data_IF_466830713038
#
_entry.id   IF_466830713038
#
_cell.length_a   1.000
_cell.length_b   1.000
_cell.length_c   1.000
_cell.angle_alpha   90.00
_cell.angle_beta   90.00
_cell.angle_gamma   90.00
#
_symmetry.space_group_name_H-M   'P 1'
#
loop_
_entity.id
_entity.type
_entity.pdbx_description
1 polymer ?
#
# COMPACT_ATOMS: atom_id res chain seq x y z
N UNK A 1 -8.90 -16.34 -10.21
CA UNK A 1 -7.47 -15.18 -8.95
C UNK A 1 -8.86 -14.60 -7.82
N UNK A 2 -8.77 -15.58 -7.13
CA UNK A 2 -9.53 -15.35 -5.87
C UNK A 2 -9.15 -13.93 -5.21
N UNK A 3 -9.39 -13.24 -4.68
CA UNK A 3 -9.02 -11.66 -3.74
C UNK A 3 -9.69 -11.49 -2.24
N UNK A 4 -9.12 -11.53 -1.35
CA UNK A 4 -9.24 -11.09 -0.45
C UNK A 4 -9.17 -9.45 -0.09
N UNK A 5 -10.11 -8.55 0.05
CA UNK A 5 -9.49 -7.21 0.50
C UNK A 5 -10.17 -6.94 1.58
N UNK A 6 -8.82 -6.60 2.49
CA UNK A 6 -8.95 -6.59 3.94
C UNK A 6 -9.85 -5.02 4.01
N UNK A 7 -10.63 -5.08 4.92
CA UNK A 7 -11.29 -3.78 5.84
C UNK A 7 -10.79 -3.67 7.04
N UNK A 8 -10.07 -2.46 7.54
CA UNK A 8 -9.23 -1.83 8.62
C UNK A 8 -9.91 -0.81 9.06
N UNK A 9 -9.98 -0.58 10.45
CA UNK A 9 -10.09 0.68 11.07
C UNK A 9 -8.27 0.82 11.13
N UNK A 10 -8.24 2.48 10.82
CA UNK A 10 -6.86 2.85 10.83
C UNK A 10 -6.54 3.43 12.01
N UNK A 11 -5.75 3.38 12.67
CA UNK A 11 -5.57 4.56 13.91
C UNK A 11 -5.01 5.66 13.12
N UNK A 12 -5.49 6.83 13.76
CA UNK A 12 -4.59 8.33 13.10
C UNK A 12 -3.21 8.60 13.34
N UNK A 13 -2.52 8.30 12.84
CA UNK A 13 -1.37 8.77 13.01
C UNK A 13 -0.38 7.90 14.07
N UNK A 14 -1.04 6.51 14.02
CA UNK A 14 -0.16 5.19 14.28
C UNK A 14 0.66 4.10 13.81
N UNK A 15 1.51 4.73 12.80
CA UNK A 15 1.93 3.74 12.17
C UNK A 15 2.40 2.19 12.58
N UNK A 16 3.00 2.00 14.09
CA UNK A 16 3.25 0.79 14.54
C UNK A 16 2.15 0.06 14.49
N UNK A 17 1.02 0.55 15.17
CA UNK A 17 0.00 -0.25 15.52
C UNK A 17 -0.82 -0.86 14.59
N UNK A 18 -0.74 0.28 12.89
CA UNK A 18 -1.57 -0.46 11.75
C UNK A 18 -0.42 -0.86 11.36
N UNK A 19 0.70 -0.90 11.25
CA UNK A 19 1.45 -2.21 10.79
C UNK A 19 1.50 -3.68 11.25
N UNK A 20 1.18 -3.47 12.85
CA UNK A 20 0.63 -4.76 13.73
C UNK A 20 -0.61 -5.48 13.37
N UNK A 21 -1.83 -4.30 12.67
CA UNK A 21 -2.97 -4.77 12.92
C UNK A 21 -3.12 -5.26 11.38
N UNK A 22 -2.97 -4.47 9.90
CA UNK A 22 -2.41 -5.34 8.91
C UNK A 22 -2.03 -6.16 9.04
N UNK A 23 -0.50 -6.84 9.41
CA UNK A 23 -0.01 -8.32 9.74
C UNK A 23 -1.06 -9.29 9.85
N UNK A 24 -1.79 -9.02 11.17
CA UNK A 24 -3.05 -9.71 11.61
C UNK A 24 -3.88 -9.68 11.11
N UNK A 25 -4.54 -8.99 10.12
CA UNK A 25 -5.65 -8.80 8.91
C UNK A 25 -5.29 -9.74 7.71
N UNK A 26 -3.98 -9.82 7.50
CA UNK A 26 -3.42 -10.41 6.45
C UNK A 26 -3.30 -11.87 6.61
N UNK A 27 -3.42 -12.16 7.86
CA UNK A 27 -3.03 -13.44 8.25
C UNK A 27 -4.04 -14.57 8.32
N UNK A 28 -5.21 -13.90 9.37
CA UNK A 28 -6.62 -14.07 9.32
C UNK A 28 -7.38 -14.34 7.76
N UNK A 29 -7.27 -13.13 6.67
CA UNK A 29 -7.77 -13.35 5.52
C UNK A 29 -7.05 -14.79 4.87
N UNK A 30 -5.90 -15.36 5.26
CA UNK A 30 -5.47 -16.83 4.61
C UNK A 30 -6.04 -17.94 4.60
N UNK A 31 -7.02 -17.73 6.07
CA UNK A 31 -8.64 -18.95 6.07
C UNK A 31 -9.17 -19.07 4.85
N UNK A 32 -9.30 -18.35 4.30
CA UNK A 32 -10.36 -18.16 2.99
C UNK A 32 -9.53 -18.51 1.34
N UNK A 33 -8.55 -18.80 1.18
CA UNK A 33 -7.32 -19.54 0.47
C UNK A 33 -7.24 -18.10 -1.04
N UNK A 34 -6.90 -16.81 -0.80
CA UNK A 34 -7.10 -16.04 -1.64
C UNK A 34 -6.31 -16.40 -2.52
N UNK A 35 -5.88 -15.80 -3.64
CA UNK A 35 -4.47 -15.64 -4.67
C UNK A 35 -3.98 -14.31 -4.31
N UNK A 36 -4.64 -13.49 -4.02
CA UNK A 36 -4.32 -11.86 -3.99
C UNK A 36 -4.69 -11.59 -2.47
N UNK A 37 -3.91 -10.81 -1.73
CA UNK A 37 -4.59 -9.60 -0.25
C UNK A 37 -4.57 -8.67 -0.88
N UNK A 38 -5.32 -7.71 -0.51
CA UNK A 38 -5.57 -5.70 -0.83
C UNK A 38 -5.50 -5.39 0.34
N UNK A 39 -4.67 -4.38 0.93
CA UNK A 39 -4.59 -3.31 1.96
C UNK A 39 -5.40 -1.92 1.20
N UNK A 40 -6.18 -1.48 2.10
CA UNK A 40 -6.56 0.12 2.09
C UNK A 40 -5.96 1.34 1.45
N UNK A 41 -6.48 2.26 0.95
CA UNK A 41 -4.97 3.57 1.20
C UNK A 41 -4.95 4.17 2.39
N UNK A 42 -2.92 4.70 2.35
CA UNK A 42 -2.59 5.45 3.18
C UNK A 42 -2.79 4.78 4.68
N UNK A 43 -3.20 3.50 4.77
CA UNK A 43 -3.15 2.34 5.77
C UNK A 43 -2.59 2.64 7.13
N UNK A 44 -1.17 3.02 7.11
CA UNK A 44 0.03 3.28 7.81
C UNK A 44 -0.19 4.30 8.62
N UNK A 45 -0.34 5.52 8.36
CA UNK A 45 -0.59 6.56 9.25
C UNK A 45 -2.23 7.36 9.14
N UNK A 46 -3.29 6.57 8.31
CA UNK A 46 -4.45 6.93 8.40
C UNK A 46 -4.71 7.86 7.42
N UNK A 47 -6.04 8.66 7.22
CA UNK A 47 -5.57 9.69 6.03
C UNK A 47 -4.78 10.90 6.86
N UNK A 48 -3.89 11.53 5.77
CA UNK A 48 -2.89 12.12 5.74
C UNK A 48 -3.07 12.68 7.57
N UNK A 49 -1.89 12.84 8.45
CA UNK A 49 -1.60 13.55 9.33
C UNK A 49 -1.03 14.75 8.95
N UNK A 50 -1.39 15.84 8.51
CA UNK A 50 -0.96 17.26 7.85
C UNK A 50 0.34 16.98 7.82
N UNK A 51 0.78 18.06 9.27
CA UNK A 51 2.35 18.66 9.61
C UNK A 51 2.76 17.44 10.05
N UNK A 52 3.07 16.63 10.40
CA UNK A 52 3.42 15.11 10.84
C UNK A 52 4.06 13.87 9.61
N UNK A 53 3.34 14.44 8.31
CA UNK A 53 2.94 13.09 7.68
C UNK A 53 4.33 12.80 6.91
N UNK A 54 5.37 13.87 6.63
CA UNK A 54 6.45 12.91 6.44
C UNK A 54 7.52 13.15 7.47
N UNK A 55 7.17 13.03 8.67
CA UNK A 55 8.24 12.36 10.29
C UNK A 55 7.40 10.75 9.99
N UNK A 56 5.83 10.94 9.45
CA UNK A 56 5.80 9.47 9.80
C UNK A 56 5.35 8.48 8.99
N UNK A 57 5.80 9.00 7.52
CA UNK A 57 6.11 8.66 6.53
C UNK A 57 7.00 7.06 6.40
N UNK A 58 6.34 6.52 5.32
CA UNK A 58 7.83 5.45 5.40
C UNK A 58 8.89 6.31 4.22
N UNK A 59 10.10 5.61 4.53
CA UNK A 59 11.18 5.51 4.32
C UNK A 59 11.44 4.85 2.20
N UNK A 60 11.40 4.96 1.13
CA UNK A 60 11.76 4.61 -0.02
C UNK A 60 10.62 3.52 0.15
N UNK A 61 9.48 3.23 1.08
CA UNK A 61 9.09 1.77 1.12
C UNK A 61 10.26 0.73 2.16
N UNK A 62 11.10 1.00 2.50
CA UNK A 62 11.95 0.27 3.21
C UNK A 62 11.29 -0.92 4.02
N UNK A 63 10.51 -0.24 5.21
CA UNK A 63 9.76 -1.46 6.22
C UNK A 63 8.47 -2.48 5.46
N UNK A 64 7.69 -1.56 4.29
CA UNK A 64 7.43 -2.40 3.63
C UNK A 64 7.22 -3.42 3.01
N UNK A 65 8.50 -2.90 2.29
CA UNK A 65 9.29 -4.09 1.67
C UNK A 65 9.97 -4.80 2.11
N UNK A 66 10.11 -4.87 3.66
CA UNK A 66 10.79 -5.77 4.55
C UNK A 66 9.46 -7.04 5.00
N UNK A 67 9.06 -6.60 5.66
CA UNK A 67 7.75 -6.60 6.61
C UNK A 67 6.70 -7.78 6.03
N UNK A 68 6.11 -6.41 5.13
CA UNK A 68 4.78 -7.30 3.77
C UNK A 68 5.34 -7.91 3.02
N UNK A 69 6.49 -7.94 2.33
CA UNK A 69 7.50 -8.62 1.36
C UNK A 69 7.28 -10.13 2.00
N UNK A 70 8.24 -10.39 3.17
CA UNK A 70 8.77 -11.04 3.94
C UNK A 70 7.52 -11.34 4.25
N UNK A 71 6.42 -11.30 4.79
CA UNK A 71 4.86 -11.75 4.85
C UNK A 71 4.04 -12.38 3.72
N UNK A 72 4.41 -11.99 2.68
CA UNK A 72 4.13 -12.39 1.37
C UNK A 72 4.64 -13.70 1.06
N UNK A 73 5.68 -13.54 0.87
CA UNK A 73 7.05 -14.86 1.13
C UNK A 73 6.42 -15.99 2.25
N UNK A 74 6.76 -15.48 3.43
CA UNK A 74 6.12 -16.19 4.72
C UNK A 74 4.70 -17.20 4.22
N UNK A 75 3.26 -16.66 3.47
CA UNK A 75 2.14 -17.01 3.82
C UNK A 75 1.61 -17.63 2.18
N UNK A 76 3.22 -17.52 0.85
CA UNK A 76 2.77 -18.16 -0.57
C UNK A 76 1.28 -17.20 -1.00
N UNK A 77 1.24 -16.34 -0.87
CA UNK A 77 0.22 -15.31 -1.09
C UNK A 77 0.83 -13.81 -2.08
N UNK A 78 0.07 -13.59 -3.20
CA UNK A 78 0.63 -12.17 -3.69
C UNK A 78 -0.39 -11.10 -2.80
N UNK A 79 0.28 -9.85 -2.99
CA UNK A 79 -0.18 -8.72 -1.83
C UNK A 79 -0.03 -7.41 -2.58
N UNK A 80 -0.77 -7.02 -2.83
CA UNK A 80 -1.14 -5.01 -2.80
C UNK A 80 -1.48 -5.00 -1.80
N UNK A 81 -0.33 -3.97 -1.13
CA UNK A 81 0.32 -3.65 -0.02
C UNK A 81 -0.70 -2.41 0.33
N UNK A 82 -1.67 -2.00 -0.11
CA UNK A 82 -2.20 -1.05 -0.34
C UNK A 82 -1.64 0.12 -0.81
N UNK A 83 -1.86 1.34 -0.36
CA UNK A 83 -0.40 2.63 -0.08
C UNK A 83 -0.20 2.87 1.09
N UNK A 84 1.16 3.48 1.32
CA UNK A 84 1.51 4.14 2.38
C UNK A 84 1.84 5.63 2.08
N UNK A 85 2.16 6.64 3.11
CA UNK A 85 2.83 7.77 2.78
C UNK A 85 3.72 7.41 2.60
N UNK A 86 4.95 7.96 1.77
CA UNK A 86 6.09 7.34 1.77
C UNK A 86 6.70 8.76 1.40
N UNK A 87 8.00 8.79 1.80
CA UNK A 87 9.65 9.88 1.62
C UNK A 87 10.24 9.45 0.41
N UNK A 88 10.17 10.19 -0.57
CA UNK A 88 11.33 9.38 -1.56
C UNK A 88 11.85 11.35 -2.54
N UNK A 89 13.38 11.30 -1.98
CA UNK A 89 13.71 12.48 -2.55
C UNK A 89 13.06 13.88 -2.00
N UNK A 90 13.04 13.48 -0.54
CA UNK A 90 12.46 14.83 0.32
C UNK A 90 11.24 15.15 -0.34
N UNK A 91 10.43 14.48 -0.91
CA UNK A 91 8.62 14.31 -1.10
C UNK A 91 8.23 13.96 -0.65
N UNK A 92 7.01 13.48 -0.20
CA UNK A 92 6.01 12.38 0.16
C UNK A 92 5.01 12.53 -0.57
N UNK A 93 4.97 10.89 -1.00
CA UNK A 93 4.08 10.18 -2.10
C UNK A 93 3.30 9.48 -1.32
N UNK A 94 1.72 9.07 -2.17
CA UNK A 94 1.11 8.47 -1.77
C UNK A 94 1.41 6.91 -2.55
N UNK A 95 2.16 5.98 -1.88
CA UNK A 95 2.45 4.85 -2.77
C UNK A 95 2.44 3.72 -2.36
N UNK A 96 1.81 2.93 -3.59
CA UNK A 96 1.52 1.39 -3.69
C UNK A 96 2.47 0.67 -3.67
N UNK A 97 2.90 -1.03 -3.19
CA UNK A 97 3.61 -1.49 -3.19
C UNK A 97 3.15 -2.85 -3.70
N UNK A 98 3.43 -4.16 -4.74
CA UNK A 98 2.41 -4.82 -5.03
C UNK A 98 4.23 -6.00 -4.79
N UNK A 99 3.39 -7.27 -4.31
CA UNK A 99 4.73 -8.32 -3.82
C UNK A 99 3.92 -9.61 -4.46
N UNK A 100 4.50 -10.47 -5.12
CA UNK A 100 4.56 -12.00 -5.64
C UNK A 100 4.44 -12.74 -4.35
N UNK A 101 4.08 -13.61 -4.67
CA UNK A 101 4.14 -15.43 -3.82
C UNK A 101 5.84 -15.68 -3.39
N UNK A 102 6.63 -15.24 -3.69
CA UNK A 102 7.91 -15.26 -3.38
C UNK A 102 8.43 -13.53 -2.58
N UNK A 103 7.46 -13.09 -2.43
CA UNK A 103 8.01 -11.77 -1.31
C UNK A 103 8.82 -10.68 -2.08
N UNK A 104 8.71 -10.92 -4.01
CA UNK A 104 9.26 -9.60 -4.84
C UNK A 104 8.51 -8.74 -4.97
N UNK A 105 9.04 -7.63 -4.50
CA UNK A 105 8.36 -6.11 -5.05
C UNK A 105 8.30 -6.11 -6.44
N UNK A 106 7.25 -6.65 -7.03
CA UNK A 106 7.06 -6.67 -8.53
C UNK A 106 6.47 -5.33 -9.72
N UNK A 107 5.66 -4.54 -8.39
CA UNK A 107 5.63 -3.33 -8.77
C UNK A 107 5.87 -1.80 -7.28
N UNK A 108 6.49 -0.49 -8.15
CA UNK A 108 5.51 0.35 -7.11
C UNK A 108 5.36 1.22 -7.74
N UNK A 109 3.82 1.97 -7.38
CA UNK A 109 3.07 3.04 -7.87
C UNK A 109 2.65 4.54 -6.79
N UNK A 110 2.71 5.76 -7.29
CA UNK A 110 2.76 6.44 -7.06
C UNK A 110 0.92 7.38 -7.58
N UNK A 111 0.47 7.52 -6.47
CA UNK A 111 -1.01 8.10 -7.18
C UNK A 111 -0.87 9.08 -7.52
N UNK A 112 -1.22 9.27 -9.33
CA UNK A 112 -1.16 10.67 -10.39
C UNK A 112 -2.41 11.38 -10.03
N UNK A 113 -3.18 10.83 -9.66
CA UNK A 113 -4.37 11.82 -9.03
C UNK A 113 -4.94 12.22 -7.90
N UNK A 114 -4.55 13.34 -7.43
CA UNK A 114 -4.53 13.40 -6.28
C UNK A 114 -6.32 13.99 -5.73
N UNK A 115 -6.45 13.66 -4.68
CA UNK A 115 -7.42 14.36 -4.29
C UNK A 115 -7.96 15.65 -3.96
N UNK A 116 -7.69 16.69 -4.41
CA UNK A 116 -8.01 18.14 -4.27
C UNK A 116 -9.27 18.60 -3.29
N UNK A 117 -10.39 17.83 -3.26
CA UNK A 117 -11.61 18.08 -2.49
C UNK A 117 -10.83 18.41 -1.09
N UNK A 118 -10.15 17.02 -1.04
CA UNK A 118 -9.48 17.00 0.58
C UNK A 118 -7.97 17.78 0.92
N UNK A 119 -7.64 18.26 0.08
CA UNK A 119 -6.51 19.17 -0.12
C UNK A 119 -5.27 18.09 0.23
N UNK A 120 -5.62 17.22 -0.48
CA UNK A 120 -4.33 16.04 -0.75
C UNK A 120 -2.75 16.26 -1.57
N UNK A 121 -3.38 17.26 -2.18
CA UNK A 121 -2.08 18.15 -3.16
C UNK A 121 -1.52 19.05 -2.31
N UNK A 122 -1.90 19.53 -1.25
CA UNK A 122 -0.86 20.27 -0.36
C UNK A 122 0.30 19.33 0.31
N UNK A 123 -0.19 18.33 0.41
CA UNK A 123 0.67 17.19 1.41
C UNK A 123 1.67 16.06 0.70
N UNK A 124 0.72 15.69 -0.64
CA UNK A 124 1.31 14.70 -1.36
C UNK A 124 2.34 15.06 -2.63
N UNK A 125 3.27 14.58 -3.31
CA UNK A 125 3.50 14.60 -4.31
C UNK A 125 2.76 13.54 -5.85
N UNK A 126 2.55 14.11 -6.94
CA UNK A 126 1.59 13.50 -7.21
C UNK A 126 2.60 12.70 -7.89
N UNK A 127 2.29 11.06 -8.61
CA UNK A 127 3.43 10.41 -9.28
C UNK A 127 2.73 10.97 -11.50
N UNK A 128 3.68 9.80 -12.24
CA UNK A 128 3.80 10.71 -13.38
C UNK A 128 4.02 9.28 -14.45
N UNK A 129 3.45 8.08 -13.61
CA UNK A 129 3.69 6.53 -14.46
C UNK A 129 2.35 6.08 -14.53
N UNK A 130 2.26 5.57 -15.26
CA UNK A 130 1.02 3.95 -15.29
C UNK A 130 1.36 2.94 -14.13
N UNK A 131 0.79 2.13 -13.62
CA UNK A 131 1.26 0.74 -13.38
C UNK A 131 0.94 -0.25 -14.08
N UNK A 132 1.79 -1.08 -13.98
CA UNK A 132 1.48 -2.28 -14.56
C UNK A 132 2.24 -3.78 -14.80
N UNK A 133 1.76 -4.79 -13.88
CA UNK A 133 2.91 -6.10 -13.64
C UNK A 133 2.38 -7.18 -14.01
N UNK A 134 2.39 -8.46 -13.71
CA UNK A 134 2.00 -9.67 -13.25
C UNK A 134 1.96 -10.67 -12.25
N UNK A 135 0.60 -10.96 -11.86
CA UNK A 135 0.83 -12.01 -10.64
C UNK A 135 -0.15 -12.71 -11.60
N UNK A 136 0.82 -14.18 -10.88
CA UNK A 136 0.35 -15.59 -11.47
C UNK A 136 0.00 -15.65 -12.66
N UNK A 137 0.61 -15.11 -13.22
CA UNK A 137 0.44 -15.35 -15.02
C UNK A 137 -0.69 -14.39 -15.55
N UNK A 138 -1.28 -13.85 -14.51
CA UNK A 138 -2.54 -12.51 -15.16
C UNK A 138 -1.48 -11.16 -15.28
N UNK A 139 -2.13 -10.44 -16.36
CA UNK A 139 -1.55 -9.03 -16.54
C UNK A 139 -2.48 -7.78 -15.35
N UNK A 140 -2.19 -7.33 -14.74
CA UNK A 140 -2.53 -6.30 -14.04
C UNK A 140 -1.95 -5.23 -14.10
N UNK A 141 -3.52 -4.28 -13.69
CA UNK A 141 -2.82 -2.77 -13.69
C UNK A 141 -3.23 -2.27 -11.84
N UNK A 142 -2.55 -1.24 -11.08
CA UNK A 142 -2.65 -0.55 -9.97
C UNK A 142 -3.44 0.90 -10.29
N UNK A 143 -4.09 1.54 -9.71
CA UNK A 143 -4.75 2.71 -9.34
C UNK A 143 -4.96 2.67 -7.81
N UNK A 144 -5.08 4.30 -7.63
CA UNK A 144 -5.28 4.88 -6.18
C UNK A 144 -6.93 5.57 -6.21
N UNK A 145 -7.45 4.99 -5.74
CA UNK A 145 -8.76 6.19 -5.37
C UNK A 145 -9.22 6.67 -6.20
N UNK A 146 -8.90 7.97 -6.09
CA UNK A 146 -9.44 9.13 -7.19
C UNK A 146 -8.95 8.70 -8.66
N UNK A 147 -7.95 8.35 -9.00
CA UNK A 147 -7.47 7.74 -9.86
C UNK A 147 -8.26 7.07 -10.77
N UNK A 148 -9.21 6.29 -10.75
CA UNK A 148 -10.48 5.65 -10.96
C UNK A 148 -11.33 6.76 -11.84
N UNK A 149 -10.74 8.11 -11.72
CA UNK A 149 -11.91 9.05 -12.41
C UNK A 149 -11.15 9.96 -13.39
#
# INVERSE_FOLDING_TARGET
>A
MKTACIQMDMLFAQPEENFAKAKRLIREAMAGGPDVVVLPETWNTGFFPKERLSELAEQDCARVKRELGGLAAELGVNLVAGSVANVRGGKVYNTACVFDRAGNCVAEYDKTHLFTPMGEHAYFTPGDHLCRFRLDGHDCGLVICYDIR
#
